data_IF_868457155165
#
_entry.id   IF_868457155165
#
_cell.length_a   1.000
_cell.length_b   1.000
_cell.length_c   1.000
_cell.angle_alpha   90.00
_cell.angle_beta   90.00
_cell.angle_gamma   90.00
#
_symmetry.space_group_name_H-M   'P 1'
#
loop_
_entity.id
_entity.type
_entity.pdbx_description
1 polymer ?
#
# COMPACT_ATOMS: atom_id res chain seq x y z
N UNK A 1 -31.13 45.67 -43.26
CA UNK A 1 -29.98 46.05 -42.57
C UNK A 1 -29.92 44.55 -41.71
N UNK A 2 -28.37 44.20 -41.21
CA UNK A 2 -28.17 42.63 -40.84
C UNK A 2 -28.31 42.70 -39.73
N UNK A 3 -28.56 40.84 -40.06
CA UNK A 3 -28.64 40.51 -38.49
C UNK A 3 -27.37 39.57 -38.48
N UNK A 4 -26.62 39.25 -36.65
CA UNK A 4 -25.59 38.76 -36.35
C UNK A 4 -26.21 37.06 -35.99
N UNK A 5 -25.27 36.60 -36.34
CA UNK A 5 -25.34 35.11 -36.34
C UNK A 5 -24.98 34.46 -35.18
N UNK A 6 -25.63 33.43 -34.86
CA UNK A 6 -25.60 32.89 -33.66
C UNK A 6 -24.24 32.13 -32.51
N UNK A 7 -24.52 32.42 -31.55
CA UNK A 7 -23.53 31.53 -30.33
C UNK A 7 -22.92 30.35 -30.91
N UNK A 8 -21.39 30.13 -30.97
CA UNK A 8 -21.27 28.74 -30.88
C UNK A 8 -21.01 28.25 -29.47
N UNK A 9 -21.35 27.07 -28.92
CA UNK A 9 -21.10 26.29 -27.66
C UNK A 9 -19.42 25.84 -27.93
N UNK A 10 -18.59 26.15 -26.90
CA UNK A 10 -17.35 25.38 -26.78
C UNK A 10 -17.75 24.04 -25.86
N UNK A 11 -17.43 23.00 -26.32
CA UNK A 11 -17.67 22.02 -25.78
C UNK A 11 -16.43 22.10 -24.65
N UNK A 12 -17.13 21.27 -23.26
CA UNK A 12 -15.46 20.56 -22.37
C UNK A 12 -14.76 19.58 -22.63
N UNK A 13 -13.42 19.83 -22.76
CA UNK A 13 -12.75 18.87 -22.40
C UNK A 13 -12.78 18.15 -21.31
N UNK A 14 -13.26 16.94 -21.80
CA UNK A 14 -13.53 15.80 -20.72
C UNK A 14 -11.87 15.53 -20.18
N UNK A 15 -11.43 16.02 -18.78
CA UNK A 15 -10.50 16.19 -18.25
C UNK A 15 -10.27 14.09 -17.86
N UNK A 16 -9.22 13.36 -18.38
CA UNK A 16 -9.14 12.21 -17.38
C UNK A 16 -8.67 12.34 -15.96
N UNK A 17 -9.55 11.42 -15.12
CA UNK A 17 -9.91 11.88 -13.58
C UNK A 17 -8.06 11.36 -13.22
N UNK A 18 -7.98 12.20 -11.93
CA UNK A 18 -6.29 12.10 -11.69
C UNK A 18 -6.46 11.03 -11.01
N UNK A 19 -4.76 10.24 -11.06
CA UNK A 19 -4.19 9.10 -10.30
C UNK A 19 -4.40 9.38 -9.33
N UNK A 20 -5.51 9.50 -8.40
CA UNK A 20 -5.48 9.36 -6.73
C UNK A 20 -4.84 8.33 -5.98
N UNK A 21 -3.45 8.79 -5.40
CA UNK A 21 -2.92 8.47 -4.33
C UNK A 21 -3.46 8.91 -3.03
N UNK A 22 -4.69 8.00 -3.49
CA UNK A 22 -5.32 8.29 -1.83
C UNK A 22 -4.97 7.21 -0.34
N UNK A 23 -4.81 8.00 0.12
CA UNK A 23 -4.39 7.82 1.75
C UNK A 23 -5.57 7.02 2.35
N UNK A 24 -6.57 6.84 1.80
CA UNK A 24 -8.20 5.98 2.12
C UNK A 24 -7.61 4.79 2.12
N UNK A 25 -8.15 3.60 3.33
CA UNK A 25 -7.99 2.57 2.97
C UNK A 25 -9.13 2.04 1.84
N UNK A 26 -8.55 0.81 1.22
CA UNK A 26 -8.99 0.44 0.14
C UNK A 26 -10.87 -0.21 0.26
N UNK A 27 -11.44 0.03 -0.82
CA UNK A 27 -12.33 -0.54 -0.40
C UNK A 27 -13.13 -1.55 -0.31
N UNK A 28 -14.08 -2.20 0.72
CA UNK A 28 -14.12 -3.86 1.14
C UNK A 28 -15.20 -4.22 0.21
N UNK A 29 -14.37 -4.56 -0.75
CA UNK A 29 -14.43 -5.98 -2.07
C UNK A 29 -14.19 -6.89 -1.99
N UNK A 30 -15.01 -8.58 -2.18
CA UNK A 30 -14.13 -9.64 -2.23
C UNK A 30 -12.88 -9.56 -2.79
N UNK A 31 -12.84 -9.16 -3.93
CA UNK A 31 -11.32 -9.04 -4.52
C UNK A 31 -10.38 -8.55 -3.63
N UNK A 32 -10.44 -7.43 -2.91
CA UNK A 32 -9.54 -7.03 -2.35
C UNK A 32 -8.62 -7.49 -1.08
N UNK A 33 -9.85 -8.18 -0.83
CA UNK A 33 -9.66 -8.63 0.58
C UNK A 33 -9.56 -10.51 0.24
N UNK A 34 -9.18 -10.99 -0.88
CA UNK A 34 -8.30 -12.34 -1.49
C UNK A 34 -6.79 -12.26 -1.13
N UNK A 35 -6.08 -12.63 -0.15
CA UNK A 35 -5.28 -13.58 0.87
C UNK A 35 -4.52 -13.98 -0.26
N UNK A 36 -3.58 -13.95 -0.85
CA UNK A 36 -1.95 -14.95 -0.67
C UNK A 36 -1.08 -15.06 -0.23
N UNK A 37 -0.38 -16.09 -0.16
CA UNK A 37 0.78 -16.79 0.13
C UNK A 37 2.02 -16.17 -0.78
N UNK A 38 2.93 -15.16 -0.76
CA UNK A 38 4.69 -15.07 -1.57
C UNK A 38 4.99 -15.40 -0.49
N UNK A 39 6.11 -16.01 -1.71
CA UNK A 39 7.84 -15.43 -1.48
C UNK A 39 8.32 -14.72 -0.81
N UNK A 40 8.72 -13.94 -0.31
CA UNK A 40 9.86 -13.04 -0.07
C UNK A 40 11.07 -13.22 0.58
N UNK A 41 12.31 -13.51 0.22
CA UNK A 41 13.61 -13.05 0.30
C UNK A 41 13.85 -14.88 1.44
N UNK A 42 12.85 -15.92 0.66
CA UNK A 42 13.01 -16.90 1.28
C UNK A 42 11.70 -17.78 2.48
N UNK A 43 11.21 -16.59 2.84
CA UNK A 43 10.05 -16.43 3.45
C UNK A 43 8.54 -16.07 2.71
N UNK A 44 7.58 -16.96 3.52
CA UNK A 44 6.26 -16.99 3.08
C UNK A 44 5.38 -15.95 4.06
N UNK A 45 4.98 -14.59 3.01
CA UNK A 45 4.13 -13.53 3.73
C UNK A 45 2.76 -13.40 3.10
N UNK A 46 2.08 -12.85 3.67
CA UNK A 46 0.72 -12.70 3.31
C UNK A 46 0.37 -11.52 2.51
N UNK A 47 -0.21 -11.07 1.26
CA UNK A 47 0.08 -10.40 0.29
C UNK A 47 -1.80 -10.10 -0.27
N UNK A 48 -1.75 -9.15 -0.54
CA UNK A 48 -3.62 -8.75 -1.43
C UNK A 48 -2.76 -7.97 -2.14
N UNK A 49 -3.78 -8.50 -3.35
CA UNK A 49 -4.35 -7.52 -4.77
C UNK A 49 -5.17 -6.32 -4.54
N UNK A 50 -4.51 -5.41 -4.27
CA UNK A 50 -5.10 -4.24 -4.41
C UNK A 50 -4.98 -2.99 -5.53
N UNK A 51 -6.06 -2.99 -6.45
CA UNK A 51 -5.65 -2.05 -7.73
C UNK A 51 -4.34 -2.73 -8.50
N UNK A 52 -4.87 -4.42 -8.55
CA UNK A 52 -3.57 -4.62 -9.74
C UNK A 52 -2.85 -4.78 -9.21
N UNK A 53 -2.36 -3.99 -7.94
CA UNK A 53 -1.16 -3.89 -7.25
C UNK A 53 -0.45 -5.07 -6.49
N UNK A 54 0.07 -6.32 -6.26
CA UNK A 54 0.65 -7.23 -5.41
C UNK A 54 1.63 -6.68 -3.93
N UNK A 55 0.68 -6.65 -2.72
CA UNK A 55 1.38 -5.48 -1.96
C UNK A 55 1.68 -7.00 -0.31
N UNK A 56 2.40 -6.79 0.18
CA UNK A 56 3.01 -8.46 1.02
C UNK A 56 2.41 -6.80 2.44
N UNK A 57 2.49 -7.55 3.93
CA UNK A 57 2.15 -7.27 5.01
C UNK A 57 3.64 -6.84 5.48
N UNK A 58 3.58 -4.90 5.70
CA UNK A 58 4.88 -4.39 6.51
C UNK A 58 5.13 -5.11 7.35
N UNK A 59 4.14 -4.94 8.95
CA UNK A 59 4.27 -5.32 10.02
C UNK A 59 5.08 -6.84 9.77
N UNK A 60 4.39 -8.13 9.07
CA UNK A 60 4.83 -8.83 8.84
C UNK A 60 6.49 -9.40 8.49
N UNK A 61 6.30 -8.82 7.59
CA UNK A 61 7.95 -8.56 6.13
C UNK A 61 8.82 -7.46 7.83
N UNK A 62 8.51 -6.59 8.67
CA UNK A 62 9.45 -6.29 9.69
C UNK A 62 9.76 -7.30 10.67
N UNK A 63 8.75 -8.25 11.33
CA UNK A 63 9.17 -8.97 12.01
C UNK A 63 9.80 -10.20 11.93
N UNK A 64 9.96 -10.26 10.56
CA UNK A 64 10.61 -11.48 9.73
C UNK A 64 11.93 -11.06 9.62
N UNK A 65 11.99 -9.70 8.77
CA UNK A 65 13.34 -9.13 8.47
C UNK A 65 14.01 -8.00 8.83
N UNK A 66 13.54 -7.46 9.88
CA UNK A 66 13.98 -6.07 10.10
C UNK A 66 13.78 -5.67 11.18
N UNK A 67 13.44 -6.52 12.27
CA UNK A 67 13.33 -6.36 13.92
C UNK A 67 14.56 -6.70 14.74
N UNK A 68 15.74 -6.79 13.63
CA UNK A 68 16.90 -7.12 14.38
C UNK A 68 17.82 -5.95 13.41
N UNK A 69 17.43 -5.22 12.90
CA UNK A 69 18.38 -4.28 12.04
C UNK A 69 18.17 -2.74 12.67
N UNK A 70 16.34 -2.48 12.99
CA UNK A 70 15.94 -1.15 13.13
C UNK A 70 14.86 -1.25 14.65
N UNK A 71 14.98 -0.16 15.58
CA UNK A 71 14.36 -0.38 17.00
C UNK A 71 13.18 -0.32 17.10
N UNK A 72 12.39 -0.63 15.88
CA UNK A 72 10.95 -1.19 15.89
C UNK A 72 10.05 -0.65 14.70
N UNK A 73 9.03 -0.73 14.34
CA UNK A 73 8.09 -0.27 13.31
C UNK A 73 7.56 0.80 12.98
N UNK A 74 7.54 1.74 14.28
CA UNK A 74 7.90 3.15 13.69
C UNK A 74 9.35 4.16 13.61
N UNK A 75 10.43 3.45 13.36
CA UNK A 75 11.40 3.60 12.67
C UNK A 75 11.26 3.38 11.42
N UNK A 76 10.63 2.07 11.11
CA UNK A 76 10.48 1.81 9.54
C UNK A 76 9.26 2.48 8.91
N UNK A 77 8.32 3.16 9.31
CA UNK A 77 7.35 4.25 8.75
C UNK A 77 8.59 5.95 8.49
N UNK A 78 9.33 5.95 9.59
CA UNK A 78 10.20 7.47 9.65
C UNK A 78 10.74 7.19 8.43
N UNK A 79 11.69 5.75 8.23
CA UNK A 79 12.64 5.56 6.71
C UNK A 79 11.78 5.67 5.59
N UNK A 80 10.31 5.00 5.18
CA UNK A 80 9.37 4.56 4.31
C UNK A 80 9.25 6.53 3.97
N UNK A 81 8.67 7.30 4.77
CA UNK A 81 8.62 9.06 5.06
C UNK A 81 10.22 9.27 4.30
N UNK A 82 10.94 9.48 4.71
CA UNK A 82 12.40 9.43 3.97
C UNK A 82 12.41 9.36 2.30
N UNK A 83 12.42 7.78 2.34
CA UNK A 83 12.31 7.55 1.06
C UNK A 83 11.06 8.08 0.17
N UNK A 84 10.40 8.66 0.74
CA UNK A 84 8.90 8.81 -0.37
C UNK A 84 7.82 7.62 -0.77
N UNK A 85 8.18 6.64 0.15
CA UNK A 85 7.54 5.59 -0.33
C UNK A 85 5.95 5.39 0.83
N UNK A 86 5.12 5.42 0.21
CA UNK A 86 3.48 5.60 0.91
C UNK A 86 2.74 4.15 0.71
N UNK A 87 2.75 3.51 2.00
CA UNK A 87 2.32 2.23 2.04
C UNK A 87 0.59 2.40 2.18
N UNK A 88 -0.13 1.33 1.72
CA UNK A 88 -1.49 1.36 1.99
C UNK A 88 -2.08 0.75 3.31
N UNK A 89 -2.82 1.17 3.53
CA UNK A 89 -3.21 1.15 4.91
C UNK A 89 -4.68 -0.06 4.89
N UNK A 90 -4.11 -1.07 5.42
CA UNK A 90 -5.23 -2.51 5.49
C UNK A 90 -7.10 -1.48 6.38
N UNK A 91 -7.68 -2.45 5.29
CA UNK A 91 -9.36 -2.36 5.68
C UNK A 91 -9.39 -3.10 6.82
N UNK A 92 -10.51 -3.04 7.51
CA UNK A 92 -10.81 -3.99 9.02
C UNK A 92 -10.98 -5.30 8.49
N UNK A 93 -11.37 -5.82 7.37
CA UNK A 93 -11.80 -7.28 6.86
C UNK A 93 -9.62 -7.80 6.21
N UNK A 94 -9.01 -7.30 5.44
CA UNK A 94 -7.64 -7.60 5.51
C UNK A 94 -6.87 -7.81 6.68
N UNK A 95 -7.05 -6.71 7.80
CA UNK A 95 -6.71 -6.86 9.45
C UNK A 95 -7.31 -8.52 9.93
N UNK A 96 -8.64 -8.42 9.93
CA UNK A 96 -9.33 -9.77 10.18
C UNK A 96 -8.70 -11.15 9.53
N UNK A 97 -8.36 -11.23 8.52
CA UNK A 97 -7.48 -12.23 7.74
C UNK A 97 -6.37 -12.53 8.53
N UNK A 98 -5.60 -11.59 8.49
CA UNK A 98 -3.84 -11.29 8.36
C UNK A 98 -3.39 -11.84 10.20
N UNK A 99 -4.90 -11.51 10.81
CA UNK A 99 -5.18 -11.90 12.41
C UNK A 99 -4.88 -13.47 12.50
N UNK A 100 -6.05 -13.89 11.35
CA UNK A 100 -6.44 -15.19 11.62
C UNK A 100 -5.52 -16.55 10.90
N UNK A 101 -4.79 -15.88 10.11
CA UNK A 101 -3.51 -16.07 9.53
C UNK A 101 -2.39 -16.50 10.47
N UNK A 102 -2.20 -15.83 11.25
CA UNK A 102 -0.88 -15.24 12.25
C UNK A 102 0.18 -14.00 11.68
N UNK A 103 0.19 -13.60 10.87
CA UNK A 103 1.04 -12.84 10.01
C UNK A 103 1.25 -11.77 10.80
N UNK A 104 -0.08 -11.23 11.75
CA UNK A 104 -0.06 -10.14 12.56
C UNK A 104 -0.36 -10.36 14.00
N UNK A 105 0.18 -10.22 15.54
CA UNK A 105 -0.32 -10.61 16.06
C UNK A 105 -1.42 -10.32 16.78
N UNK A 106 -2.52 -10.90 17.34
CA UNK A 106 -4.21 -10.40 17.83
C UNK A 106 -4.26 -9.60 18.73
N UNK A 107 -3.86 -8.76 19.17
CA UNK A 107 -3.88 -7.14 19.36
C UNK A 107 -3.55 -6.51 18.69
N UNK A 108 -2.84 -6.92 17.16
CA UNK A 108 -2.93 -5.67 16.18
C UNK A 108 -4.30 -5.18 15.06
N UNK A 109 -4.73 -3.64 15.73
CA UNK A 109 -5.81 -3.06 14.82
C UNK A 109 -5.10 -2.10 13.81
N UNK A 110 -4.18 -1.90 13.81
CA UNK A 110 -3.73 -1.18 12.39
C UNK A 110 -2.25 -1.43 11.47
N UNK A 111 -2.72 -2.07 10.23
CA UNK A 111 -1.63 -2.92 9.45
C UNK A 111 -1.82 -2.19 7.97
N UNK A 112 -0.28 -2.02 7.59
CA UNK A 112 -0.10 -1.39 6.24
C UNK A 112 0.49 -2.46 5.20
N UNK A 113 0.25 -1.85 4.02
CA UNK A 113 0.58 -2.97 2.83
C UNK A 113 2.10 -2.36 2.11
N UNK A 114 3.03 -2.87 1.32
CA UNK A 114 3.77 -2.34 1.00
C UNK A 114 3.78 -3.14 -0.60
N UNK A 115 4.52 -2.75 -1.45
CA UNK A 115 5.13 -3.36 -2.71
C UNK A 115 6.57 -3.98 -2.50
N UNK A 116 6.17 -4.89 -2.83
CA UNK A 116 8.05 -5.89 -2.77
C UNK A 116 8.25 -4.91 -3.34
N UNK A 117 8.77 -4.14 -4.41
CA UNK A 117 9.81 -3.39 -4.86
C UNK A 117 10.05 -2.64 -3.88
N UNK A 118 9.26 -1.48 -3.42
CA UNK A 118 8.98 -1.05 -2.03
C UNK A 118 9.41 -0.91 -0.45
N UNK A 119 9.37 -2.64 -0.48
CA UNK A 119 10.25 -3.53 0.98
C UNK A 119 11.79 -3.46 0.46
N UNK A 120 12.07 -3.77 -0.91
CA UNK A 120 13.28 -4.19 -1.22
C UNK A 120 14.03 -2.51 -1.09
N UNK A 121 13.76 -1.62 -1.34
CA UNK A 121 14.43 -0.35 -0.66
C UNK A 121 14.32 0.10 0.31
N UNK A 122 13.20 -0.32 0.96
CA UNK A 122 13.43 0.24 2.37
C UNK A 122 14.57 -1.04 3.20
N UNK A 123 14.69 -1.87 2.54
CA UNK A 123 15.39 -3.15 2.91
C UNK A 123 16.89 -2.67 3.15
N UNK A 124 16.90 -2.86 2.09
CA UNK A 124 18.79 -2.30 1.25
C UNK A 124 18.98 -0.71 1.72
N UNK A 125 17.80 -0.07 2.39
CA UNK A 125 17.99 1.56 3.40
C UNK A 125 18.91 0.95 4.85
N UNK A 126 18.14 -0.21 5.50
CA UNK A 126 18.24 -0.43 6.86
C UNK A 126 19.54 -1.33 6.78
N UNK A 127 20.09 -1.97 5.69
CA UNK A 127 20.98 -2.78 5.53
C UNK A 127 22.80 -1.64 5.08
N UNK A 128 22.47 -1.09 4.16
CA UNK A 128 23.32 -0.29 3.36
C UNK A 128 23.90 1.02 4.28
N UNK A 129 22.78 1.86 5.74
CA UNK A 129 23.14 2.98 5.90
C UNK A 129 24.24 2.86 7.23
N UNK A 130 25.32 1.86 7.25
CA UNK A 130 26.60 2.03 7.78
C UNK A 130 27.51 3.47 7.51
#
# INVERSE_FOLDING_TARGET
MASPAALMPSAPLVQPPPIQTSNSPPPNTPQNNEVKMVEVRGAKLASFTVKDNELICLPQAFDLFLKHLVGGLHTVYTKLKRLQITPVVCNVEQVRILRGLGAIQPGVNRCKLISRRDFETLYNDCTNAR
#
